data_IF_839923581302
#
_entry.id   IF_839923581302
#
_cell.length_a   1.000
_cell.length_b   1.000
_cell.length_c   1.000
_cell.angle_alpha   90.00
_cell.angle_beta   90.00
_cell.angle_gamma   90.00
#
_symmetry.space_group_name_H-M   'P 1'
#
loop_
_entity.id
_entity.type
_entity.pdbx_description
1 polymer ?
#
# COMPACT_ATOMS: atom_id res chain seq x y z
N UNK A 1 -9.61 10.66 24.08
CA UNK A 1 -10.41 11.40 24.67
C UNK A 1 -10.62 12.35 23.98
N UNK A 2 -11.99 12.94 22.94
CA UNK A 2 -12.33 13.71 22.02
C UNK A 2 -11.20 15.08 22.57
N UNK A 3 -10.48 15.76 21.77
CA UNK A 3 -10.09 17.22 22.23
C UNK A 3 -11.09 17.73 21.98
N UNK A 4 -11.68 18.86 23.15
CA UNK A 4 -12.41 19.83 23.00
C UNK A 4 -11.55 21.14 22.26
N UNK A 5 -12.84 21.18 21.09
CA UNK A 5 -11.96 22.75 19.92
C UNK A 5 -11.97 23.78 20.36
N UNK A 6 -10.97 23.84 20.58
CA UNK A 6 -10.12 25.07 20.83
C UNK A 6 -10.47 26.49 19.55
N UNK A 7 -10.66 26.30 18.72
CA UNK A 7 -10.93 27.06 17.78
C UNK A 7 -12.15 26.95 16.91
N UNK A 8 -12.75 28.14 16.15
CA UNK A 8 -13.70 28.04 15.44
C UNK A 8 -13.38 28.46 14.16
N UNK A 9 -14.11 28.18 12.90
CA UNK A 9 -14.62 28.79 11.73
C UNK A 9 -15.77 29.30 11.06
N UNK A 10 -16.10 30.42 10.92
CA UNK A 10 -17.25 31.19 10.79
C UNK A 10 -17.52 31.05 8.92
N UNK A 11 -18.54 30.18 8.88
CA UNK A 11 -18.98 29.76 7.44
C UNK A 11 -20.39 30.94 7.25
N UNK A 12 -19.96 31.39 6.22
CA UNK A 12 -21.30 32.82 6.16
C UNK A 12 -21.77 32.18 4.43
N UNK A 13 -23.29 31.99 4.38
CA UNK A 13 -23.88 31.29 3.85
C UNK A 13 -25.37 32.62 3.59
N UNK A 14 -25.17 33.28 2.53
CA UNK A 14 -26.63 34.57 2.48
C UNK A 14 -26.21 35.61 3.52
N UNK A 15 -27.17 35.98 4.30
CA UNK A 15 -27.24 36.37 6.01
C UNK A 15 -27.63 35.36 6.85
N UNK A 16 -26.52 34.28 6.85
CA UNK A 16 -26.74 33.78 8.16
C UNK A 16 -25.44 33.16 8.01
N UNK A 17 -24.67 32.72 9.28
CA UNK A 17 -23.17 32.80 10.06
C UNK A 17 -23.65 31.17 10.48
N UNK A 18 -22.27 30.61 10.30
CA UNK A 18 -22.61 29.04 11.44
C UNK A 18 -20.96 28.69 11.76
N UNK A 19 -20.96 28.77 12.90
CA UNK A 19 -19.66 28.45 13.46
C UNK A 19 -19.52 26.90 13.51
N UNK A 20 -18.24 26.42 12.88
CA UNK A 20 -17.87 25.21 12.68
C UNK A 20 -16.37 25.13 13.58
N UNK A 21 -16.17 23.82 14.25
CA UNK A 21 -15.19 23.62 14.95
C UNK A 21 -14.08 23.33 14.45
N UNK A 22 -12.63 23.79 15.23
CA UNK A 22 -11.22 23.55 14.02
C UNK A 22 -11.31 22.56 15.25
N UNK A 23 -10.29 21.23 14.76
CA UNK A 23 -9.37 20.18 15.46
C UNK A 23 -8.08 20.78 15.26
N UNK A 24 -6.92 20.84 16.08
CA UNK A 24 -5.67 20.58 15.72
C UNK A 24 -4.88 19.38 16.27
N UNK A 25 -4.24 18.87 15.29
CA UNK A 25 -3.68 17.73 15.31
C UNK A 25 -2.80 18.10 16.26
N UNK A 26 -1.67 16.76 16.29
CA UNK A 26 -0.10 16.57 17.09
C UNK A 26 0.46 17.26 16.23
N UNK A 27 0.49 16.90 14.60
CA UNK A 27 1.32 17.39 13.33
C UNK A 27 0.37 17.24 12.41
N UNK A 28 0.93 18.32 11.77
CA UNK A 28 0.23 18.66 10.20
C UNK A 28 -1.09 19.43 10.44
N UNK A 29 -1.67 20.02 9.10
CA UNK A 29 -2.63 21.30 9.09
C UNK A 29 -3.48 21.15 10.53
N UNK A 30 -4.35 22.01 10.91
CA UNK A 30 -5.80 22.11 11.17
C UNK A 30 -6.95 21.61 10.26
N UNK A 31 -7.96 21.07 10.99
CA UNK A 31 -9.07 20.14 10.15
C UNK A 31 -10.58 21.07 10.66
N UNK A 32 -10.70 21.46 9.95
CA UNK A 32 -12.45 22.02 9.87
C UNK A 32 -13.56 20.73 9.84
N UNK A 33 -14.20 20.80 11.17
CA UNK A 33 -15.26 19.39 11.59
C UNK A 33 -17.20 20.13 10.58
N UNK A 34 -16.87 19.38 9.88
CA UNK A 34 -18.06 19.48 8.94
C UNK A 34 -19.24 18.79 9.55
N UNK A 35 -19.08 17.63 10.35
CA UNK A 35 -20.20 16.81 10.64
C UNK A 35 -21.31 17.30 11.17
N UNK A 36 -21.72 18.01 11.51
CA UNK A 36 -22.87 19.33 11.51
C UNK A 36 -23.38 19.88 10.80
N UNK A 37 -22.36 20.18 9.42
CA UNK A 37 -22.64 21.39 8.86
C UNK A 37 -24.10 21.53 7.84
N UNK A 38 -24.67 19.78 7.46
CA UNK A 38 -26.01 19.47 6.54
C UNK A 38 -26.91 20.47 7.92
N UNK A 39 -26.99 19.91 8.82
CA UNK A 39 -27.71 20.02 10.06
C UNK A 39 -28.29 21.50 9.99
N UNK A 40 -27.44 22.39 10.03
CA UNK A 40 -26.81 23.63 10.70
C UNK A 40 -27.52 24.75 9.13
N UNK A 41 -26.88 24.59 8.14
CA UNK A 41 -26.86 25.19 6.88
C UNK A 41 -27.59 24.78 5.77
N UNK A 42 -27.74 23.37 5.93
CA UNK A 42 -28.58 22.76 4.58
C UNK A 42 -27.49 22.18 3.67
N UNK A 43 -26.81 22.59 3.62
CA UNK A 43 -25.67 22.54 2.15
C UNK A 43 -24.77 21.26 2.61
N UNK A 44 -24.28 20.62 1.20
CA UNK A 44 -23.13 19.47 1.68
C UNK A 44 -21.32 19.88 0.75
N UNK A 45 -20.37 19.51 1.43
CA UNK A 45 -19.59 19.67 0.76
C UNK A 45 -19.01 19.00 -0.48
N UNK A 46 -18.50 19.81 -1.26
CA UNK A 46 -17.78 18.79 -2.56
C UNK A 46 -16.70 18.55 -2.71
N UNK A 47 -16.15 17.25 -2.37
CA UNK A 47 -14.40 16.92 -2.05
C UNK A 47 -14.71 15.48 -3.06
N UNK A 48 -14.71 15.28 -4.23
CA UNK A 48 -14.56 13.88 -4.93
C UNK A 48 -13.35 13.25 -4.44
N UNK A 49 -12.17 13.71 -4.02
CA UNK A 49 -11.11 13.16 -4.25
C UNK A 49 -10.63 13.27 -2.98
N UNK A 50 -11.25 13.98 -1.95
CA UNK A 50 -10.83 13.96 -0.19
C UNK A 50 -9.88 14.91 -0.27
N UNK A 51 -9.00 15.56 -1.09
CA UNK A 51 -7.84 16.54 -1.39
C UNK A 51 -7.53 17.44 -0.18
N UNK A 52 -9.17 18.07 0.27
CA UNK A 52 -8.80 19.07 1.72
C UNK A 52 -10.19 18.07 2.62
N UNK A 53 -10.07 16.56 2.67
CA UNK A 53 -10.82 16.29 3.72
C UNK A 53 -10.26 15.54 4.34
N UNK A 54 -9.90 15.47 5.65
CA UNK A 54 -9.88 13.97 6.69
C UNK A 54 -11.06 13.33 7.09
N UNK A 55 -11.17 11.97 6.85
CA UNK A 55 -11.96 11.31 6.58
C UNK A 55 -11.96 10.45 8.13
N UNK A 56 -10.85 10.45 9.05
CA UNK A 56 -11.04 9.67 9.95
C UNK A 56 -9.52 10.36 10.76
N UNK A 57 -9.70 10.43 12.43
CA UNK A 57 -8.54 10.45 13.53
C UNK A 57 -7.53 9.22 12.95
N UNK A 58 -6.38 9.29 12.90
CA UNK A 58 -5.12 8.26 13.11
C UNK A 58 -4.20 8.19 13.55
N UNK A 59 -3.39 7.33 14.58
CA UNK A 59 -2.04 7.58 15.16
C UNK A 59 -1.11 7.02 14.61
N UNK A 60 -1.61 5.97 13.48
CA UNK A 60 -0.33 5.07 12.52
C UNK A 60 0.77 5.65 11.89
N UNK A 61 0.46 6.48 11.16
CA UNK A 61 1.10 7.00 10.00
C UNK A 61 1.09 8.71 10.07
N UNK A 62 1.87 9.48 9.84
CA UNK A 62 2.28 10.88 9.71
C UNK A 62 3.03 11.36 8.34
N UNK A 63 2.39 11.95 7.74
CA UNK A 63 3.83 12.60 6.01
C UNK A 63 3.45 13.56 6.58
N UNK A 64 4.45 14.48 6.19
CA UNK A 64 4.99 15.53 5.84
C UNK A 64 5.46 15.78 4.48
N UNK A 65 4.45 15.86 3.25
CA UNK A 65 5.04 16.11 2.22
C UNK A 65 5.95 16.73 1.38
N UNK A 66 5.88 18.18 1.98
CA UNK A 66 6.87 19.52 2.13
C UNK A 66 7.65 19.32 2.96
N UNK A 67 8.32 18.51 4.06
CA UNK A 67 9.40 17.95 4.10
C UNK A 67 10.14 16.67 4.06
N UNK A 68 9.40 16.23 3.64
CA UNK A 68 9.95 14.26 3.04
C UNK A 68 9.82 13.67 4.39
N UNK A 69 9.09 14.06 5.14
CA UNK A 69 8.88 13.09 6.51
C UNK A 69 7.82 12.23 6.41
N UNK A 70 8.23 10.73 6.55
CA UNK A 70 6.97 9.80 6.55
C UNK A 70 7.54 9.20 8.23
N UNK A 71 6.69 9.02 8.98
CA UNK A 71 6.33 8.32 10.28
C UNK A 71 5.41 7.34 10.37
N UNK A 72 6.23 6.38 11.13
CA UNK A 72 5.24 4.85 11.90
C UNK A 72 5.41 5.18 12.97
N UNK A 73 3.68 5.40 13.93
CA UNK A 73 3.80 5.57 15.51
C UNK A 73 4.71 6.28 15.68
N UNK A 74 5.66 7.89 14.76
CA UNK A 74 6.16 8.87 15.52
C UNK A 74 7.85 8.09 15.32
N UNK A 75 8.28 7.20 14.30
CA UNK A 75 9.47 6.48 14.02
C UNK A 75 9.97 6.81 12.70
N UNK A 76 10.79 7.64 12.60
CA UNK A 76 10.97 7.79 10.91
C UNK A 76 11.11 6.74 9.92
N UNK A 77 10.82 6.39 9.08
CA UNK A 77 10.98 5.53 7.99
C UNK A 77 12.11 5.09 7.73
N UNK A 78 13.26 5.54 6.87
CA UNK A 78 14.56 5.57 7.25
C UNK A 78 15.11 4.93 8.51
N UNK A 79 14.85 5.29 9.41
CA UNK A 79 15.17 4.52 10.78
C UNK A 79 14.72 3.00 10.77
N UNK A 80 13.26 3.00 10.36
CA UNK A 80 12.96 1.70 10.85
C UNK A 80 13.80 0.90 9.86
N UNK A 81 13.38 1.05 8.47
CA UNK A 81 14.49 0.24 7.23
C UNK A 81 15.69 0.07 7.41
N UNK A 82 16.34 0.66 8.06
CA UNK A 82 18.05 0.53 8.84
C UNK A 82 18.13 -0.23 9.80
N UNK A 83 17.66 -0.25 10.82
CA UNK A 83 17.38 -0.80 12.35
C UNK A 83 16.61 -1.71 12.22
N UNK A 84 15.88 -2.07 11.71
CA UNK A 84 14.34 -2.99 12.37
C UNK A 84 14.02 -4.13 11.16
N UNK A 85 13.39 -5.14 11.45
CA UNK A 85 13.35 -5.95 10.24
C UNK A 85 11.21 -5.74 10.06
N UNK A 86 11.11 -6.13 9.05
CA UNK A 86 9.22 -5.76 8.74
C UNK A 86 8.89 -6.59 10.18
N UNK A 87 8.30 -7.41 10.36
CA UNK A 87 7.63 -7.95 11.33
C UNK A 87 8.21 -6.97 12.85
N UNK A 88 8.48 -6.72 13.21
CA UNK A 88 9.17 -5.55 14.25
C UNK A 88 8.44 -4.26 13.97
N UNK A 89 8.10 -3.88 12.62
CA UNK A 89 7.54 -2.73 12.25
C UNK A 89 5.92 -3.06 12.38
N UNK A 90 5.77 -4.57 12.07
CA UNK A 90 4.30 -5.15 12.06
C UNK A 90 4.14 -4.65 13.26
N UNK A 91 4.73 -5.69 13.84
CA UNK A 91 4.53 -4.99 16.20
C UNK A 91 4.04 -3.61 16.16
N UNK A 92 4.79 -2.85 15.49
CA UNK A 92 4.66 -0.90 16.18
C UNK A 92 3.39 -0.89 15.19
N UNK A 93 3.38 -0.65 14.20
CA UNK A 93 1.98 -0.85 13.38
C UNK A 93 0.46 -1.07 14.08
N UNK A 94 0.60 -2.21 14.66
CA UNK A 94 -0.54 -2.99 15.32
C UNK A 94 -0.46 -2.62 16.63
N UNK A 95 0.40 -2.32 17.54
CA UNK A 95 0.25 -2.05 18.85
C UNK A 95 0.84 -0.59 19.91
N UNK A 96 1.32 0.18 18.50
CA UNK A 96 1.51 1.78 18.77
C UNK A 96 2.97 1.92 19.31
N UNK A 97 4.17 0.89 20.03
CA UNK A 97 5.03 1.09 20.34
C UNK A 97 5.81 -0.21 19.77
N UNK A 98 7.56 0.19 20.16
CA UNK A 98 8.53 -0.34 19.62
C UNK A 98 8.65 -1.99 20.79
N UNK A 99 8.42 -3.05 19.84
CA UNK A 99 8.43 -4.43 21.38
C UNK A 99 9.83 -4.49 21.67
N UNK A 100 10.20 -4.77 23.37
CA UNK A 100 10.35 -5.59 23.97
C UNK A 100 11.23 -6.82 23.39
N UNK A 101 12.17 -7.32 23.41
CA UNK A 101 13.05 -8.88 22.90
C UNK A 101 11.86 -10.06 23.13
N UNK A 102 11.56 -9.83 24.19
CA UNK A 102 10.43 -11.02 24.60
C UNK A 102 9.31 -10.90 24.01
N UNK A 103 8.53 -9.41 23.84
CA UNK A 103 7.21 -9.38 22.90
C UNK A 103 7.70 -9.64 21.65
N UNK A 104 8.87 -9.21 21.21
CA UNK A 104 9.11 -9.57 19.72
C UNK A 104 9.12 -11.22 19.26
N UNK A 105 9.77 -11.60 19.99
CA UNK A 105 9.85 -13.24 19.99
C UNK A 105 8.57 -13.98 20.12
N UNK A 106 7.59 -13.55 20.53
CA UNK A 106 6.49 -14.29 21.05
C UNK A 106 5.33 -13.61 19.89
N UNK A 107 5.79 -12.87 19.32
CA UNK A 107 4.94 -12.14 18.01
C UNK A 107 5.24 -12.88 16.63
N UNK A 108 6.51 -12.91 16.94
CA UNK A 108 7.44 -13.48 15.81
C UNK A 108 7.18 -14.83 15.43
N UNK A 109 7.15 -15.71 16.39
CA UNK A 109 6.65 -17.10 16.98
C UNK A 109 5.18 -17.37 16.51
N UNK A 110 4.00 -16.46 17.01
CA UNK A 110 2.97 -16.87 16.50
C UNK A 110 2.68 -15.99 14.67
N UNK A 111 3.31 -15.30 14.23
CA UNK A 111 3.38 -15.20 12.82
C UNK A 111 3.70 -16.29 12.22
N UNK A 112 4.73 -16.79 12.46
CA UNK A 112 5.77 -18.22 11.75
C UNK A 112 4.74 -18.97 12.11
N UNK A 113 4.04 -19.35 13.10
CA UNK A 113 3.18 -20.55 13.26
C UNK A 113 1.65 -20.28 12.12
N UNK A 114 1.43 -19.27 12.14
CA UNK A 114 0.24 -19.13 11.41
C UNK A 114 0.81 -18.92 9.80
N UNK A 115 2.11 -18.97 9.15
CA UNK A 115 1.86 -19.18 8.09
C UNK A 115 1.76 -20.43 6.75
N UNK A 116 0.94 -21.50 6.94
CA UNK A 116 -0.07 -22.13 6.26
C UNK A 116 -1.10 -21.97 6.20
N UNK A 117 -1.90 -22.42 4.70
CA UNK A 117 -2.62 -21.74 4.04
C UNK A 117 -3.43 -23.56 4.78
N UNK A 118 -5.02 -23.39 4.54
CA UNK A 118 -5.97 -24.55 4.86
C UNK A 118 -5.59 -25.37 3.56
N UNK A 119 -6.02 -26.70 3.56
CA UNK A 119 -4.77 -27.34 2.51
C UNK A 119 -6.09 -27.43 1.72
N UNK A 120 -7.29 -27.30 1.62
CA UNK A 120 -8.36 -27.21 0.60
C UNK A 120 -8.42 -25.95 -0.48
N UNK A 121 -7.21 -25.19 0.40
CA UNK A 121 -7.27 -23.77 -0.34
C UNK A 121 -6.66 -23.97 -1.67
N UNK A 122 -5.61 -24.80 -2.07
CA UNK A 122 -4.74 -25.40 -3.47
C UNK A 122 -6.32 -25.62 -4.57
N UNK A 123 -7.40 -25.99 -4.04
CA UNK A 123 -8.20 -26.23 -5.12
C UNK A 123 -8.92 -25.08 -5.50
N UNK A 124 -8.73 -24.30 -4.69
CA UNK A 124 -9.36 -23.08 -4.80
C UNK A 124 -8.16 -21.77 -5.99
N UNK A 125 -6.92 -22.17 -5.71
CA UNK A 125 -6.24 -21.61 -6.24
C UNK A 125 -6.50 -22.32 -7.49
N UNK A 126 -6.58 -23.57 -7.66
CA UNK A 126 -6.88 -24.78 -8.87
C UNK A 126 -7.65 -23.96 -9.97
N UNK A 127 -8.91 -23.78 -9.59
CA UNK A 127 -9.95 -22.96 -9.96
C UNK A 127 -10.01 -21.77 -10.46
N UNK A 128 -8.64 -21.06 -10.80
CA UNK A 128 -8.24 -19.49 -11.84
C UNK A 128 -7.67 -20.36 -12.92
N UNK A 129 -8.03 -19.54 -13.83
CA UNK A 129 -7.19 -20.30 -14.99
C UNK A 129 -5.39 -19.84 -14.86
N UNK A 130 -4.81 -20.34 -15.58
CA UNK A 130 -3.26 -20.21 -14.99
C UNK A 130 -2.41 -18.86 -15.51
N UNK A 131 -2.82 -18.02 -16.49
CA UNK A 131 -2.75 -16.97 -17.11
C UNK A 131 -3.64 -15.83 -16.10
N UNK A 132 -4.57 -16.48 -15.48
CA UNK A 132 -4.82 -15.01 -14.38
C UNK A 132 -3.69 -14.22 -13.67
N UNK A 133 -3.99 -13.02 -14.14
CA UNK A 133 -3.51 -11.98 -12.90
C UNK A 133 -2.87 -12.21 -11.45
N UNK A 134 -1.63 -12.78 -11.28
CA UNK A 134 -1.76 -13.14 -9.50
C UNK A 134 -2.39 -11.76 -8.38
N UNK A 135 -3.03 -10.72 -9.22
CA UNK A 135 -3.36 -9.84 -7.95
C UNK A 135 -4.76 -10.25 -8.00
N UNK A 136 -5.84 -10.74 -9.44
CA UNK A 136 -6.77 -11.35 -9.13
C UNK A 136 -7.32 -12.94 -8.35
N UNK A 137 -6.23 -13.39 -8.53
CA UNK A 137 -5.85 -14.44 -7.35
C UNK A 137 -6.07 -13.87 -6.01
N UNK A 138 -5.26 -12.98 -6.04
CA UNK A 138 -4.80 -12.80 -3.98
C UNK A 138 -6.45 -12.00 -3.51
N UNK A 139 -6.81 -11.00 -4.67
CA UNK A 139 -8.31 -10.55 -4.35
C UNK A 139 -9.42 -11.94 -4.01
N UNK A 140 -9.75 -13.17 -5.13
CA UNK A 140 -10.20 -14.01 -4.60
C UNK A 140 -10.22 -14.70 -3.49
N UNK A 141 -8.65 -15.03 -3.10
CA UNK A 141 -7.52 -16.02 -1.62
C UNK A 141 -8.65 -15.35 -1.06
N UNK A 142 -7.67 -14.01 -0.67
CA UNK A 142 -7.71 -13.40 0.59
C UNK A 142 -9.62 -13.64 0.85
N UNK A 143 -10.72 -12.95 0.37
CA UNK A 143 -12.05 -13.22 0.50
C UNK A 143 -12.08 -14.49 0.92
N UNK A 144 -12.34 -15.80 0.33
CA UNK A 144 -11.80 -16.78 0.37
C UNK A 144 -11.58 -17.49 1.82
N UNK A 145 -11.08 -17.00 2.38
CA UNK A 145 -10.49 -16.97 3.78
C UNK A 145 -11.61 -17.02 4.61
N UNK A 146 -12.73 -15.99 4.61
CA UNK A 146 -13.57 -16.41 5.61
C UNK A 146 -14.64 -17.62 5.58
N UNK A 147 -14.23 -18.09 4.59
CA UNK A 147 -15.12 -19.55 4.48
C UNK A 147 -14.13 -20.50 5.04
N UNK A 148 -12.88 -20.48 5.36
CA UNK A 148 -12.13 -21.55 6.17
C UNK A 148 -11.40 -20.86 7.69
N UNK A 149 -12.11 -19.47 8.10
CA UNK A 149 -11.20 -19.47 9.31
C UNK A 149 -12.12 -18.78 9.54
N UNK A 150 -13.32 -19.63 10.12
CA UNK A 150 -14.56 -19.13 11.01
C UNK A 150 -14.36 -18.64 12.46
N UNK A 151 -13.02 -18.80 13.11
CA UNK A 151 -12.89 -18.17 14.13
C UNK A 151 -12.16 -16.78 14.77
N UNK A 152 -12.46 -16.42 12.83
CA UNK A 152 -11.76 -15.50 13.11
C UNK A 152 -12.41 -13.84 12.37
N UNK A 153 -13.70 -13.82 12.08
CA UNK A 153 -14.63 -13.24 11.35
C UNK A 153 -15.16 -12.57 12.25
N UNK A 154 -15.42 -12.76 13.23
CA UNK A 154 -16.63 -11.71 14.34
C UNK A 154 -16.04 -10.32 14.63
N UNK A 155 -16.11 -9.64 14.42
CA UNK A 155 -15.20 -8.39 14.57
C UNK A 155 -15.73 -7.54 15.88
N UNK A 156 -16.78 -8.21 16.49
CA UNK A 156 -17.45 -7.87 18.07
C UNK A 156 -16.17 -8.52 18.84
N UNK A 157 -15.42 -9.51 18.67
CA UNK A 157 -14.39 -10.15 19.59
C UNK A 157 -12.98 -10.14 19.55
N UNK A 158 -12.69 -9.26 20.56
CA UNK A 158 -10.88 -8.95 20.76
C UNK A 158 -10.47 -9.99 20.17
N UNK A 159 -10.23 -11.46 20.39
CA UNK A 159 -9.84 -12.42 20.43
C UNK A 159 -10.01 -12.43 18.76
N UNK A 160 -10.91 -12.86 18.14
CA UNK A 160 -10.95 -13.08 16.78
C UNK A 160 -10.45 -11.91 16.05
N UNK A 161 -10.40 -10.81 16.74
CA UNK A 161 -9.91 -9.57 15.86
C UNK A 161 -8.25 -9.84 15.68
N UNK A 162 -7.52 -10.03 17.01
CA UNK A 162 -6.02 -10.61 17.08
C UNK A 162 -5.97 -11.47 16.52
N UNK A 163 -6.55 -12.82 16.25
CA UNK A 163 -6.33 -13.66 15.41
C UNK A 163 -6.40 -13.56 13.81
N UNK A 164 -7.35 -12.60 13.35
CA UNK A 164 -7.39 -12.44 11.63
C UNK A 164 -6.28 -11.66 11.78
N UNK A 165 -5.86 -10.64 12.21
CA UNK A 165 -4.68 -9.40 11.91
C UNK A 165 -3.72 -10.77 12.31
N UNK A 166 -3.25 -11.32 13.21
CA UNK A 166 -1.76 -12.44 12.99
C UNK A 166 -2.11 -12.83 11.74
N UNK A 167 -3.44 -14.03 11.17
CA UNK A 167 -3.39 -14.58 9.93
C UNK A 167 -3.28 -13.99 8.78
N UNK A 168 -3.65 -12.82 8.66
CA UNK A 168 -3.68 -11.91 7.59
C UNK A 168 -2.26 -11.92 7.28
N UNK A 169 -1.38 -11.23 7.92
CA UNK A 169 0.16 -10.77 8.04
C UNK A 169 0.77 -12.35 7.72
N UNK A 170 0.88 -13.40 8.68
CA UNK A 170 1.35 -14.73 7.96
C UNK A 170 0.95 -15.51 7.23
N UNK A 171 -0.48 -15.12 6.56
CA UNK A 171 -0.62 -15.74 5.42
C UNK A 171 -0.43 -15.29 3.95
N UNK A 172 -0.25 -14.00 4.43
CA UNK A 172 0.15 -13.00 2.96
C UNK A 172 1.29 -13.60 1.65
N UNK A 173 2.19 -13.65 2.62
CA UNK A 173 3.32 -14.28 1.94
C UNK A 173 3.28 -15.36 1.09
N UNK A 174 2.39 -16.77 1.70
CA UNK A 174 2.09 -18.42 1.19
C UNK A 174 1.18 -17.86 0.10
N UNK A 175 0.21 -16.55 0.24
CA UNK A 175 -0.89 -16.15 -0.76
C UNK A 175 -0.46 -15.95 -2.15
N UNK A 176 0.70 -15.02 -1.81
CA UNK A 176 1.22 -14.35 -2.68
C UNK A 176 2.28 -15.16 -3.86
N UNK A 177 3.26 -15.96 -3.15
CA UNK A 177 4.17 -17.53 -3.54
C UNK A 177 3.26 -18.41 -4.58
N UNK A 178 2.15 -18.51 -3.57
CA UNK A 178 1.42 -19.38 -4.39
C UNK A 178 0.23 -19.02 -5.61
N UNK A 179 0.47 -17.69 -5.43
CA UNK A 179 -0.63 -17.03 -6.87
C UNK A 179 0.90 -17.21 -8.28
N UNK A 180 1.62 -16.81 -7.31
CA UNK A 180 3.15 -16.57 -8.47
C UNK A 180 3.62 -18.26 -9.09
N UNK A 181 3.62 -19.12 -8.24
CA UNK A 181 3.67 -20.80 -8.61
C UNK A 181 2.89 -21.33 -9.63
N UNK A 182 1.63 -20.66 -9.28
CA UNK A 182 0.21 -21.11 -10.08
C UNK A 182 0.92 -20.96 -11.55
N UNK A 183 0.92 -19.30 -11.33
CA UNK A 183 1.33 -18.90 -12.80
C UNK A 183 1.87 -19.24 -13.82
N UNK A 184 3.07 -19.61 -13.23
CA UNK A 184 3.95 -20.51 -13.87
C UNK A 184 4.17 -21.98 -13.78
N UNK A 185 3.05 -22.37 -13.67
CA UNK A 185 2.74 -23.50 -13.73
C UNK A 185 3.27 -24.91 -12.78
N UNK A 186 4.70 -23.92 -11.73
CA UNK A 186 5.46 -24.67 -10.76
C UNK A 186 4.54 -25.39 -9.32
N UNK A 187 4.63 -26.43 -8.59
CA UNK A 187 4.06 -26.70 -7.68
C UNK A 187 4.01 -25.83 -6.35
N UNK A 188 3.29 -25.84 -5.57
CA UNK A 188 3.53 -25.00 -4.00
C UNK A 188 4.27 -25.64 -3.37
N UNK A 189 5.11 -24.62 -3.06
CA UNK A 189 6.11 -24.69 -1.89
C UNK A 189 5.34 -24.31 -0.61
N UNK A 190 5.11 -25.00 0.34
CA UNK A 190 5.36 -24.67 1.81
C UNK A 190 6.04 -24.04 2.48
N UNK A 191 6.05 -23.46 3.46
CA UNK A 191 6.26 -21.66 4.39
C UNK A 191 7.04 -23.06 5.41
N UNK A 192 8.62 -22.45 5.50
CA UNK A 192 9.28 -23.09 6.67
C UNK A 192 9.35 -22.52 7.69
N UNK A 193 9.31 -22.60 9.28
CA UNK A 193 9.29 -22.23 10.21
C UNK A 193 11.04 -21.49 11.11
N UNK A 194 11.89 -22.05 10.35
CA UNK A 194 13.36 -22.02 10.60
C UNK A 194 13.80 -20.62 9.76
N UNK A 195 12.84 -19.95 8.64
CA UNK A 195 13.42 -18.65 7.56
C UNK A 195 12.58 -17.41 8.31
N UNK A 196 13.32 -16.45 8.62
CA UNK A 196 12.57 -14.89 8.15
C UNK A 196 11.38 -14.93 7.58
N UNK A 197 10.49 -14.04 8.12
CA UNK A 197 9.38 -13.45 6.98
C UNK A 197 10.04 -13.29 5.88
N UNK A 198 10.72 -12.74 5.14
CA UNK A 198 11.33 -12.21 3.99
C UNK A 198 12.14 -13.39 2.91
N UNK A 199 13.50 -14.16 4.04
CA UNK A 199 13.74 -15.08 3.50
C UNK A 199 12.30 -16.13 3.24
N UNK A 200 11.28 -16.58 3.87
CA UNK A 200 10.23 -17.48 3.43
C UNK A 200 9.59 -17.14 2.32
N UNK A 201 9.50 -16.39 2.02
CA UNK A 201 8.59 -15.76 0.69
C UNK A 201 9.53 -16.06 -0.50
N UNK A 202 10.59 -15.55 -0.07
CA UNK A 202 11.68 -15.74 -1.68
C UNK A 202 11.54 -17.19 -1.46
N UNK A 203 11.73 -18.21 -0.78
CA UNK A 203 12.03 -19.57 -0.26
C UNK A 203 10.80 -20.45 -1.02
N UNK A 204 9.48 -19.83 -1.12
CA UNK A 204 8.57 -20.20 -1.45
C UNK A 204 7.94 -20.01 -2.99
N UNK A 205 8.66 -18.41 -3.33
CA UNK A 205 8.76 -18.32 -4.35
C UNK A 205 9.69 -19.18 -5.84
N UNK A 206 10.67 -19.48 -5.27
CA UNK A 206 11.93 -19.44 -6.06
C UNK A 206 12.40 -21.06 -5.40
N UNK A 207 11.94 -21.83 -4.49
CA UNK A 207 12.46 -23.17 -4.17
C UNK A 207 11.56 -24.15 -5.75
N UNK A 208 12.58 -25.12 -5.61
CA UNK A 208 11.62 -26.28 -6.71
C UNK A 208 11.82 -27.72 -6.29
N UNK A 209 11.19 -28.51 -5.79
CA UNK A 209 11.48 -29.50 -5.42
C UNK A 209 12.60 -30.49 -6.28
N UNK A 210 13.02 -30.53 -7.06
CA UNK A 210 14.24 -30.91 -8.17
C UNK A 210 15.54 -31.03 -7.19
N UNK A 211 15.56 -29.64 -6.64
CA UNK A 211 17.40 -29.24 -5.87
C UNK A 211 16.89 -28.17 -4.63
N UNK A 212 18.32 -27.84 -3.84
CA UNK A 212 18.11 -27.67 -2.82
C UNK A 212 18.28 -25.91 -2.88
N UNK A 213 17.29 -25.11 -2.91
CA UNK A 213 17.08 -23.44 -2.52
C UNK A 213 18.14 -22.85 -1.29
N UNK A 214 19.08 -22.31 -1.35
CA UNK A 214 19.37 -21.36 -0.21
C UNK A 214 19.28 -20.23 -0.43
N UNK A 215 18.40 -19.40 0.58
CA UNK A 215 18.15 -17.75 0.84
C UNK A 215 19.53 -16.98 0.88
N UNK A 216 19.68 -16.15 -0.36
CA UNK A 216 21.11 -15.10 -0.14
C UNK A 216 20.26 -14.21 1.02
N UNK A 217 21.41 -14.23 2.28
CA UNK A 217 20.94 -12.94 2.88
C UNK A 217 20.93 -11.28 2.88
N UNK A 218 21.46 -10.84 1.51
CA UNK A 218 21.37 -10.14 0.64
C UNK A 218 19.78 -9.88 0.48
N UNK A 219 19.93 -10.78 -0.56
CA UNK A 219 17.98 -10.65 -1.11
C UNK A 219 17.14 -10.50 -0.15
N UNK A 220 17.55 -11.18 0.65
CA UNK A 220 16.40 -11.54 2.60
C UNK A 220 16.31 -10.19 2.64
N UNK A 221 17.74 -9.15 2.81
CA UNK A 221 17.67 -8.05 3.66
C UNK A 221 16.75 -6.92 2.74
N UNK A 222 17.09 -7.51 1.37
CA UNK A 222 16.17 -5.98 0.48
C UNK A 222 15.20 -6.54 0.45
N UNK A 223 14.26 -7.75 0.44
CA UNK A 223 13.42 -7.80 0.43
C UNK A 223 12.65 -7.30 1.44
N UNK A 224 12.79 -7.55 2.77
CA UNK A 224 12.18 -7.22 4.28
C UNK A 224 12.45 -5.58 4.39
N UNK A 225 13.23 -4.92 3.47
CA UNK A 225 13.32 -3.87 3.65
C UNK A 225 11.90 -2.45 2.34
N UNK A 226 12.29 -4.11 1.55
CA UNK A 226 10.96 -3.90 0.81
C UNK A 226 9.62 -3.91 1.32
N UNK A 227 9.46 -4.65 2.32
CA UNK A 227 7.94 -4.78 2.59
C UNK A 227 8.16 -4.03 3.64
N UNK A 228 9.17 -3.34 4.59
CA UNK A 228 8.75 -2.17 5.71
C UNK A 228 8.98 -0.94 4.98
N UNK A 229 9.21 -0.48 3.76
CA UNK A 229 9.20 1.06 2.98
C UNK A 229 7.68 1.03 2.64
N UNK A 230 6.85 -0.20 2.47
CA UNK A 230 5.67 -0.41 1.81
C UNK A 230 4.73 -0.43 3.01
N UNK A 231 5.29 -0.66 4.35
CA UNK A 231 4.07 -1.52 5.37
C UNK A 231 2.86 -0.27 5.54
N UNK A 232 2.75 0.66 5.54
CA UNK A 232 1.81 1.83 5.54
C UNK A 232 2.08 3.25 4.94
N UNK A 233 1.02 3.76 4.75
CA UNK A 233 1.24 5.09 4.31
C UNK A 233 0.06 5.98 4.29
N UNK A 234 -0.93 6.29 5.24
CA UNK A 234 -1.81 7.07 5.58
C UNK A 234 -3.06 6.51 4.89
N UNK A 235 -3.87 7.82 4.79
CA UNK A 235 -5.27 7.54 3.65
C UNK A 235 -4.97 7.30 2.16
N UNK A 236 -3.89 6.16 1.86
CA UNK A 236 -3.83 6.23 0.69
C UNK A 236 -5.41 5.36 0.21
N UNK A 237 -5.28 5.10 -1.53
CA UNK A 237 -6.80 4.83 -2.05
C UNK A 237 -7.33 3.50 -1.57
N UNK A 238 -6.60 2.38 -1.29
CA UNK A 238 -6.81 1.57 -0.78
C UNK A 238 -6.80 0.95 0.44
N UNK A 239 -6.22 1.49 1.52
CA UNK A 239 -6.36 1.90 3.33
C UNK A 239 -7.83 2.67 3.25
N UNK A 240 -8.01 3.53 2.58
CA UNK A 240 -9.54 4.64 2.81
C UNK A 240 -10.77 3.30 2.02
N UNK A 241 -10.07 2.13 1.35
CA UNK A 241 -11.19 1.35 0.80
C UNK A 241 -11.67 0.32 1.99
N UNK A 242 -10.25 0.01 2.59
CA UNK A 242 -10.52 -1.07 3.78
C UNK A 242 -11.73 -0.18 4.72
N UNK A 243 -10.92 1.20 4.90
CA UNK A 243 -11.73 1.47 5.99
C UNK A 243 -12.98 1.74 5.77
N UNK A 244 -13.47 2.03 4.37
CA UNK A 244 -15.16 2.16 4.10
C UNK A 244 -15.76 0.91 3.99
N UNK A 245 -14.94 -0.24 3.64
CA UNK A 245 -15.45 -1.39 3.75
C UNK A 245 -15.97 -2.11 5.46
N UNK A 246 -15.16 -1.48 6.04
CA UNK A 246 -15.19 -2.00 7.47
C UNK A 246 -16.31 -1.03 7.95
N UNK A 247 -16.61 -0.23 7.46
CA UNK A 247 -17.41 0.66 8.13
C UNK A 247 -19.11 -0.11 8.38
N UNK A 248 -19.21 -0.68 7.71
CA UNK A 248 -20.38 -1.59 7.37
C UNK A 248 -20.75 -2.83 8.34
N UNK A 249 -19.52 -2.81 9.07
CA UNK A 249 -18.88 -4.22 9.67
C UNK A 249 -18.78 -5.47 8.62
N UNK A 250 -18.30 -5.84 8.07
CA UNK A 250 -18.02 -6.43 7.09
C UNK A 250 -16.43 -7.36 7.44
N UNK A 251 -16.37 -8.76 7.57
CA UNK A 251 -15.40 -9.50 8.03
C UNK A 251 -14.15 -9.11 7.86
N UNK A 252 -12.80 -9.18 8.29
CA UNK A 252 -11.49 -8.87 8.18
C UNK A 252 -11.29 -9.39 6.92
N UNK A 253 -11.00 -10.78 6.51
CA UNK A 253 -10.36 -10.89 4.83
C UNK A 253 -11.68 -10.71 3.66
N UNK A 254 -12.83 -9.86 4.09
CA UNK A 254 -13.66 -8.79 3.06
C UNK A 254 -12.96 -7.65 2.77
N UNK A 255 -12.65 -7.36 3.84
CA UNK A 255 -12.14 -5.84 4.23
C UNK A 255 -11.00 -5.63 3.41
N UNK A 256 -10.37 -6.70 3.90
CA UNK A 256 -8.65 -6.46 2.97
C UNK A 256 -8.57 -6.96 1.31
N UNK A 257 -9.43 -7.51 0.59
CA UNK A 257 -10.02 -8.30 -0.23
C UNK A 257 -10.27 -6.94 -1.41
N UNK A 258 -11.28 -6.34 -0.40
CA UNK A 258 -11.13 -4.62 -1.09
C UNK A 258 -9.79 -3.98 -0.96
N UNK A 259 -9.10 -3.76 -0.17
CA UNK A 259 -7.52 -3.14 0.07
C UNK A 259 -6.72 -4.05 -1.55
N UNK A 260 -6.81 -4.64 -1.54
CA UNK A 260 -5.76 -5.41 -2.33
C UNK A 260 -6.91 -5.27 -3.76
N UNK A 261 -8.08 -5.38 -4.11
CA UNK A 261 -9.00 -5.02 -5.27
C UNK A 261 -8.53 -3.66 -5.78
N UNK A 262 -9.02 -2.70 -4.85
CA UNK A 262 -7.97 -1.01 -4.96
C UNK A 262 -6.71 -1.14 -5.82
N UNK A 263 -5.66 -1.35 -4.38
CA UNK A 263 -4.48 -1.23 -5.01
C UNK A 263 -3.95 -1.50 -6.46
N UNK A 264 -4.60 -2.91 -7.04
CA UNK A 264 -4.44 -3.58 -8.54
C UNK A 264 -4.64 -2.76 -9.26
N UNK A 265 -5.52 -1.09 -8.97
CA UNK A 265 -6.16 -0.15 -9.60
C UNK A 265 -4.27 0.18 -10.34
N UNK A 266 -4.33 0.82 -12.18
CA UNK A 266 -3.16 1.39 -12.46
C UNK A 266 -2.89 2.50 -11.99
N UNK A 267 -3.49 3.35 -11.35
CA UNK A 267 -3.36 4.59 -10.65
C UNK A 267 -2.90 4.81 -9.44
N UNK A 268 -3.18 3.20 -8.39
CA UNK A 268 -2.51 3.18 -7.17
C UNK A 268 -1.22 2.07 -7.20
N UNK A 269 -0.94 1.13 -7.22
CA UNK A 269 -0.49 -0.21 -7.25
C UNK A 269 0.37 -0.29 -8.64
N UNK A 270 0.14 0.08 -9.30
CA UNK A 270 0.83 -0.19 -10.63
C UNK A 270 2.05 0.92 -11.06
N UNK A 271 2.28 1.89 -9.89
CA UNK A 271 3.65 2.72 -10.45
C UNK A 271 5.09 2.17 -11.21
N UNK A 272 5.32 0.91 -9.74
CA UNK A 272 6.62 0.43 -10.12
C UNK A 272 6.58 -0.33 -11.44
N UNK A 273 5.78 -0.94 -11.89
CA UNK A 273 5.31 -1.84 -13.10
C UNK A 273 5.90 -0.60 -14.27
N UNK A 274 5.17 0.50 -14.16
CA UNK A 274 5.24 1.63 -14.87
C UNK A 274 6.34 2.27 -15.38
N UNK A 275 6.94 2.37 -14.20
CA UNK A 275 8.82 3.12 -14.04
C UNK A 275 9.77 1.94 -14.54
N UNK A 276 9.14 0.47 -14.21
CA UNK A 276 10.03 -0.52 -14.63
C UNK A 276 9.64 -0.72 -16.51
N UNK A 277 8.86 -0.47 -16.76
CA UNK A 277 8.20 -0.33 -18.16
C UNK A 277 9.10 0.98 -19.03
N UNK A 278 8.94 1.98 -18.51
CA UNK A 278 9.21 2.94 -19.19
C UNK A 278 10.74 3.29 -19.28
N UNK A 279 11.81 2.38 -18.45
CA UNK A 279 12.94 2.31 -18.45
C UNK A 279 13.45 1.31 -19.61
N UNK A 280 12.63 0.11 -19.63
CA UNK A 280 12.68 -0.32 -21.12
C UNK A 280 12.60 -0.17 -22.08
N UNK A 281 11.57 0.87 -22.15
CA UNK A 281 11.13 2.16 -23.29
C UNK A 281 12.62 2.97 -23.69
N UNK A 282 12.60 3.17 -22.80
CA UNK A 282 14.14 4.49 -23.13
C UNK A 282 15.77 3.58 -23.36
N UNK A 283 15.53 2.16 -22.76
CA UNK A 283 16.53 0.96 -23.38
C UNK A 283 18.08 2.01 -23.56
N UNK A 284 18.35 2.93 -23.33
CA UNK A 284 19.71 3.09 -23.27
C UNK A 284 19.92 4.57 -22.51
N UNK A 285 21.15 4.85 -22.20
CA UNK A 285 21.38 6.34 -21.32
C UNK A 285 21.65 7.11 -22.55
N UNK A 286 22.18 6.96 -23.88
CA UNK A 286 22.32 7.91 -24.85
C UNK A 286 20.63 8.53 -25.56
N UNK A 287 19.67 7.75 -25.02
CA UNK A 287 18.57 8.03 -25.72
C UNK A 287 17.56 9.23 -24.50
N UNK A 288 18.18 8.85 -23.28
CA UNK A 288 17.63 10.13 -22.26
C UNK A 288 17.36 11.46 -22.38
N UNK A 289 18.34 12.57 -23.24
CA UNK A 289 17.65 13.53 -23.76
C UNK A 289 16.39 13.65 -24.32
N UNK A 290 16.29 12.98 -24.82
CA UNK A 290 15.38 12.52 -25.95
C UNK A 290 13.91 12.92 -25.11
N UNK A 291 13.45 11.68 -23.93
CA UNK A 291 12.70 11.25 -23.09
C UNK A 291 12.57 12.46 -22.31
N UNK A 292 13.80 13.30 -21.69
CA UNK A 292 13.38 14.61 -20.87
C UNK A 292 12.55 15.31 -21.85
N UNK A 293 12.86 15.70 -23.03
CA UNK A 293 12.28 16.75 -23.85
C UNK A 293 10.95 16.12 -24.12
N UNK A 294 10.96 15.06 -24.30
CA UNK A 294 9.09 14.45 -24.10
C UNK A 294 8.52 15.14 -22.59
N UNK A 295 9.21 14.24 -21.92
CA UNK A 295 8.35 14.57 -20.87
C UNK A 295 8.00 16.15 -20.12
N UNK A 296 9.36 16.94 -20.75
CA UNK A 296 9.05 18.38 -20.55
C UNK A 296 7.52 19.24 -21.39
N UNK A 297 7.55 18.46 -22.80
CA UNK A 297 6.42 18.68 -23.47
C UNK A 297 5.24 18.58 -22.89
N UNK A 298 4.16 19.51 -22.44
CA UNK A 298 2.94 19.23 -22.47
C UNK A 298 1.93 18.73 -23.48
N UNK A 299 2.00 18.53 -24.53
CA UNK A 299 1.43 17.73 -25.74
C UNK A 299 1.97 16.35 -25.97
N UNK A 300 2.97 15.97 -25.16
CA UNK A 300 3.26 14.75 -25.77
C UNK A 300 2.87 13.74 -23.99
N UNK A 301 2.01 12.70 -24.65
CA UNK A 301 1.78 11.83 -23.24
C UNK A 301 2.79 11.05 -22.38
N UNK A 302 4.02 11.10 -22.93
CA UNK A 302 5.20 10.21 -22.36
C UNK A 302 5.18 11.40 -20.74
N UNK A 303 5.45 10.02 -19.55
CA UNK A 303 5.39 11.11 -18.45
C UNK A 303 6.93 10.40 -17.79
N UNK A 304 7.87 11.01 -17.22
CA UNK A 304 8.40 10.33 -16.17
C UNK A 304 7.89 9.40 -15.07
N UNK A 305 7.93 8.17 -15.35
CA UNK A 305 7.42 7.52 -14.04
C UNK A 305 7.99 7.19 -13.30
N UNK A 306 7.87 6.90 -12.04
CA UNK A 306 9.52 7.19 -10.76
C UNK A 306 9.52 8.40 -10.59
N UNK A 307 9.18 9.69 -10.87
CA UNK A 307 9.57 10.48 -10.26
C UNK A 307 8.37 11.93 -9.97
N UNK A 308 8.29 12.47 -8.59
CA UNK A 308 6.92 13.27 -8.17
C UNK A 308 6.29 12.29 -7.65
N UNK A 309 5.55 12.72 -6.60
CA UNK A 309 4.76 11.67 -6.10
C UNK A 309 3.20 12.92 -5.72
N UNK A 310 2.30 12.52 -5.29
CA UNK A 310 0.99 13.31 -5.09
C UNK A 310 1.38 13.76 -3.56
N UNK A 311 1.79 13.42 -2.60
CA UNK A 311 2.12 14.09 -1.38
C UNK A 311 3.39 14.47 -1.56
N UNK A 312 4.10 13.84 -1.32
CA UNK A 312 5.47 14.52 -1.62
C UNK A 312 6.08 15.69 -2.26
N UNK A 313 6.59 16.60 -1.49
CA UNK A 313 6.58 18.27 -2.68
C UNK A 313 7.91 17.78 -2.42
N UNK A 314 8.79 17.01 -1.71
CA UNK A 314 10.29 17.10 -1.77
C UNK A 314 10.83 15.81 -1.98
N UNK A 315 11.93 15.45 -1.58
CA UNK A 315 12.45 13.86 -1.67
C UNK A 315 11.74 12.91 -0.54
N UNK A 316 10.99 11.69 -1.68
CA UNK A 316 10.76 10.25 -0.94
C UNK A 316 11.48 9.97 0.06
N UNK A 317 11.26 9.94 1.22
CA UNK A 317 12.46 9.49 2.37
C UNK A 317 12.49 7.88 2.28
N UNK A 318 11.87 7.32 1.40
CA UNK A 318 11.82 5.84 1.01
C UNK A 318 12.95 5.60 0.36
N UNK A 319 13.15 6.26 -0.93
CA UNK A 319 14.16 6.18 -2.36
C UNK A 319 15.46 6.28 -1.57
N UNK A 320 16.00 6.89 -0.59
CA UNK A 320 17.07 6.58 -0.74
C UNK A 320 17.67 4.98 -0.19
N UNK A 321 16.78 4.63 1.34
CA UNK A 321 17.33 3.04 1.71
C UNK A 321 16.64 2.03 0.33
N UNK A 322 16.36 2.76 -0.66
CA UNK A 322 15.35 1.80 -1.63
C UNK A 322 16.63 1.53 -3.05
N UNK A 323 17.29 2.86 -2.88
CA UNK A 323 18.59 2.77 -3.81
C UNK A 323 19.91 2.26 -3.65
N UNK A 324 19.99 2.14 -1.74
CA UNK A 324 21.28 1.28 -1.68
C UNK A 324 20.78 -0.07 -1.42
N UNK A 325 19.48 -0.69 -1.11
CA UNK A 325 19.41 -1.52 -1.83
C UNK A 325 19.66 -2.08 -3.00
N UNK A 326 18.89 -1.46 -4.04
CA UNK A 326 19.28 -1.99 -5.22
C UNK A 326 20.58 -1.90 -5.59
N UNK A 327 21.45 -1.20 -4.98
CA UNK A 327 23.15 -1.19 -5.28
C UNK A 327 23.71 -2.60 -4.98
N UNK A 328 23.46 -2.89 -3.17
CA UNK A 328 23.90 -4.30 -3.03
C UNK A 328 23.08 -5.27 -3.63
N UNK A 329 21.94 -5.41 -3.88
CA UNK A 329 21.63 -6.64 -4.79
C UNK A 329 21.99 -6.74 -5.84
N UNK A 330 22.19 -5.36 -6.92
CA UNK A 330 23.16 -5.82 -8.21
C UNK A 330 24.33 -5.74 -8.35
N UNK A 331 25.25 -5.59 -7.44
CA UNK A 331 26.20 -5.91 -6.67
C UNK A 331 26.90 -7.75 -6.54
N UNK A 332 25.55 -7.96 -5.82
CA UNK A 332 25.87 -9.42 -5.41
C UNK A 332 25.32 -10.41 -6.91
N UNK A 333 24.63 -10.28 -7.41
CA UNK A 333 24.14 -10.69 -8.57
C UNK A 333 24.89 -10.37 -10.04
N UNK A 334 25.99 -9.24 -9.62
CA UNK A 334 26.69 -9.40 -11.11
C UNK A 334 26.13 -8.45 -12.04
N UNK A 335 25.06 -8.01 -11.43
CA UNK A 335 24.62 -7.61 -13.17
C UNK A 335 24.69 -6.02 -13.45
N UNK A 336 25.98 -5.36 -12.56
CA UNK A 336 26.38 -3.99 -12.95
C UNK A 336 26.21 -4.25 -14.27
N UNK A 337 26.31 -4.61 -15.28
CA UNK A 337 26.25 -3.86 -16.60
C UNK A 337 24.69 -4.61 -17.19
N UNK A 338 23.45 -4.13 -16.73
CA UNK A 338 22.35 -4.43 -16.42
C UNK A 338 21.87 -3.12 -17.41
N UNK A 339 21.18 -2.88 -18.40
CA UNK A 339 21.05 -1.89 -19.45
C UNK A 339 20.45 -1.16 -18.12
N UNK A 340 18.99 -1.53 -18.32
CA UNK A 340 18.12 -0.97 -17.34
C UNK A 340 18.71 -0.40 -16.55
N UNK A 341 19.21 -0.96 -15.66
CA UNK A 341 19.82 -0.19 -14.20
C UNK A 341 20.66 1.10 -14.61
N UNK A 342 21.89 0.99 -15.54
CA UNK A 342 22.38 2.05 -16.02
C UNK A 342 21.76 2.54 -16.68
N UNK A 343 20.40 2.99 -17.30
CA UNK A 343 19.40 3.89 -17.84
C UNK A 343 19.22 4.45 -16.62
N UNK A 344 18.67 3.87 -15.54
CA UNK A 344 18.21 4.55 -14.51
C UNK A 344 18.92 4.94 -13.27
N UNK A 345 20.30 5.40 -13.61
CA UNK A 345 21.30 5.73 -12.91
C UNK A 345 21.73 7.42 -13.30
N UNK A 346 21.86 6.86 -14.66
CA UNK A 346 21.95 8.22 -15.49
C UNK A 346 20.38 8.76 -16.05
N UNK A 347 19.16 8.43 -16.27
CA UNK A 347 18.08 8.99 -16.11
C UNK A 347 18.21 10.20 -14.55
N UNK A 348 18.15 9.11 -13.18
CA UNK A 348 18.22 10.10 -11.93
C UNK A 348 19.03 11.18 -12.22
N UNK A 349 20.44 11.01 -12.49
CA UNK A 349 21.63 11.97 -12.71
C UNK A 349 21.25 13.73 -13.53
N UNK A 350 20.60 12.76 -14.85
CA UNK A 350 20.29 13.96 -15.61
C UNK A 350 18.85 14.72 -15.24
N UNK A 351 17.95 14.27 -14.57
CA UNK A 351 16.97 14.83 -14.22
C UNK A 351 17.01 15.57 -12.86
N UNK A 352 17.86 14.96 -11.88
CA UNK A 352 18.41 15.92 -10.85
C UNK A 352 18.77 16.93 -11.46
N UNK A 353 19.57 16.99 -12.32
CA UNK A 353 20.42 18.53 -12.79
C UNK A 353 19.98 19.19 -13.72
N UNK A 354 18.68 18.82 -14.29
CA UNK A 354 17.52 19.94 -15.07
C UNK A 354 16.59 20.29 -14.04
N UNK A 355 16.82 21.72 -14.27
CA UNK A 355 15.90 22.96 -13.63
C UNK A 355 14.57 22.65 -13.75
N UNK A 356 14.20 21.83 -14.86
CA UNK A 356 12.92 21.86 -15.08
C UNK A 356 11.90 21.05 -14.41
N UNK A 357 13.03 19.94 -13.91
CA UNK A 357 12.55 18.58 -12.61
C UNK A 357 12.57 19.10 -11.19
N UNK A 358 13.80 20.41 -10.80
CA UNK A 358 14.67 20.72 -9.95
C UNK A 358 13.47 22.08 -9.24
N UNK A 359 12.64 22.89 -10.14
CA UNK A 359 11.67 23.55 -9.95
C UNK A 359 10.20 22.80 -9.58
N UNK A 360 10.05 22.22 -10.23
CA UNK A 360 8.88 21.12 -9.97
C UNK A 360 8.85 20.13 -9.13
N UNK A 361 9.96 19.87 -8.50
CA UNK A 361 10.26 18.71 -7.45
C UNK A 361 10.08 17.53 -7.75
N UNK A 362 10.07 17.24 -9.28
CA UNK A 362 10.04 16.09 -9.52
C UNK A 362 11.17 14.82 -8.93
N UNK A 363 11.62 14.41 -8.08
CA UNK A 363 12.58 13.96 -7.80
C UNK A 363 12.02 12.41 -7.73
N UNK A 364 13.02 11.20 -7.40
CA UNK A 364 12.93 9.49 -7.57
C UNK A 364 12.17 9.35 -6.53
N UNK A 365 11.14 8.81 -6.42
CA UNK A 365 10.12 7.98 -5.35
C UNK A 365 10.68 6.78 -4.83
N UNK A 366 9.89 5.92 -4.17
CA UNK A 366 10.35 4.30 -4.00
C UNK A 366 9.76 3.43 -5.54
N UNK A 367 9.23 3.82 -5.90
CA UNK A 367 9.02 2.94 -7.12
C UNK A 367 9.78 3.09 -8.13
N UNK A 368 10.94 4.29 -7.97
CA UNK A 368 12.01 3.67 -9.31
C UNK A 368 13.18 3.25 -8.78
N UNK A 369 13.44 2.21 -7.64
CA UNK A 369 14.05 1.53 -7.36
C UNK A 369 13.60 0.17 -7.16
N UNK A 370 12.15 0.15 -6.79
CA UNK A 370 12.03 -1.64 -6.51
C UNK A 370 11.77 -2.35 -7.28
N UNK A 371 11.43 -1.64 -8.74
CA UNK A 371 11.13 -2.40 -9.56
C UNK A 371 12.31 -2.73 -10.04
N UNK A 372 13.29 -2.56 -10.24
CA UNK A 372 14.91 -2.47 -10.77
C UNK A 372 15.07 -4.29 -10.18
N UNK A 373 14.88 -3.78 -8.55
CA UNK A 373 15.26 -5.03 -7.14
C UNK A 373 14.65 -6.10 -7.62
N UNK A 374 13.08 -5.86 -7.97
CA UNK A 374 12.28 -6.86 -7.79
C UNK A 374 13.09 -7.66 -9.47
N UNK A 375 12.88 -7.27 -10.52
CA UNK A 375 13.35 -7.73 -11.72
C UNK A 375 14.43 -8.64 -11.67
N UNK A 376 15.66 -7.71 -10.81
CA UNK A 376 17.18 -8.48 -10.71
C UNK A 376 16.99 -9.66 -9.76
N UNK A 377 16.18 -10.08 -9.17
CA UNK A 377 15.44 -11.52 -8.16
C UNK A 377 14.70 -11.89 -8.99
N UNK A 378 14.44 -11.68 -10.10
CA UNK A 378 13.81 -13.15 -11.04
C UNK A 378 12.20 -12.65 -10.66
N UNK A 379 11.30 -11.74 -10.22
CA UNK A 379 10.08 -11.58 -10.20
C UNK A 379 9.56 -10.96 -11.55
N UNK A 380 8.82 -11.29 -12.25
CA UNK A 380 8.04 -10.95 -13.44
C UNK A 380 6.87 -9.71 -12.97
N UNK A 381 6.75 -9.01 -13.67
CA UNK A 381 6.03 -7.24 -13.19
C UNK A 381 4.77 -7.48 -13.21
N UNK A 382 4.22 -8.88 -13.63
CA UNK A 382 2.71 -9.42 -12.55
C UNK A 382 2.77 -9.77 -10.86
N UNK A 383 4.29 -9.58 -10.58
CA UNK A 383 4.26 -9.83 -9.13
C UNK A 383 4.96 -8.41 -8.24
N UNK A 384 4.91 -7.45 -9.14
CA UNK A 384 5.35 -6.56 -8.07
C UNK A 384 3.76 -5.84 -7.00
N UNK A 385 2.79 -5.68 -8.01
CA UNK A 385 2.01 -5.26 -7.52
C UNK A 385 1.01 -6.20 -6.16
N UNK A 386 1.14 -7.96 -5.94
CA UNK A 386 1.27 -8.71 -5.21
C UNK A 386 2.26 -8.55 -3.74
N UNK A 387 3.72 -7.97 -4.01
CA UNK A 387 4.53 -7.50 -3.03
C UNK A 387 4.00 -6.54 -2.45
N UNK A 388 3.45 -5.66 -3.40
CA UNK A 388 3.09 -4.13 -2.69
C UNK A 388 2.03 -4.46 -1.72
N UNK A 389 1.11 -5.96 -1.88
CA UNK A 389 -0.13 -5.52 -1.72
C UNK A 389 0.29 -6.47 0.03
N UNK A 390 1.39 -7.60 -0.01
CA UNK A 390 1.91 -8.26 0.79
C UNK A 390 2.12 -7.26 2.27
N UNK A 391 3.41 -6.42 1.32
CA UNK A 391 3.84 -5.69 2.26
C UNK A 391 2.81 -4.48 3.03
N UNK A 392 1.57 -3.99 2.45
CA UNK A 392 0.78 -2.63 3.11
C UNK A 392 -0.34 -3.97 3.97
N UNK A 393 -0.40 -5.19 3.72
CA UNK A 393 -1.04 -6.17 4.61
C UNK A 393 -1.43 -5.94 5.70
N UNK A 394 -0.01 -5.25 6.06
CA UNK A 394 -0.30 -4.77 8.25
C UNK A 394 -0.62 -3.21 8.42
N UNK A 395 -0.33 -2.56 7.56
CA UNK A 395 -1.02 -0.63 7.46
C UNK A 395 -2.30 -1.06 7.28
N UNK A 396 -3.18 -2.32 6.07
CA UNK A 396 -4.44 -2.12 6.27
C UNK A 396 -4.85 -2.60 7.54
N UNK A 397 -4.26 -4.02 8.17
CA UNK A 397 -5.05 -4.73 9.11
C UNK A 397 -5.07 -3.12 10.40
N UNK A 398 -3.69 -2.40 10.54
CA UNK A 398 -3.96 -1.55 11.66
C UNK A 398 -4.80 -0.86 11.51
N UNK A 399 -4.85 -0.03 10.42
CA UNK A 399 -6.03 0.81 10.23
C UNK A 399 -7.74 0.35 10.67
N UNK A 400 -7.35 -0.54 9.76
CA UNK A 400 -8.87 -1.49 10.09
C UNK A 400 -9.31 -1.90 11.99
N UNK A 401 -8.07 -2.01 12.54
CA UNK A 401 -8.55 -2.43 13.72
C UNK A 401 -8.17 -0.73 14.63
N UNK A 402 -7.89 0.20 14.49
CA UNK A 402 -8.12 1.23 14.82
C UNK A 402 -9.46 1.94 14.34
N UNK A 403 -10.12 1.76 13.52
CA UNK A 403 -11.61 2.42 12.90
C UNK A 403 -12.09 1.02 14.04
N UNK A 404 -12.39 0.12 13.81
CA UNK A 404 -12.96 -0.30 15.12
C UNK A 404 -12.78 -0.06 16.66
N UNK A 405 -11.63 -0.01 17.08
CA UNK A 405 -11.77 1.27 18.39
C UNK A 405 -12.20 2.25 18.24
N UNK A 406 -12.14 2.91 17.19
CA UNK A 406 -12.66 4.70 17.02
C UNK A 406 -14.40 4.62 17.52
N UNK A 407 -14.96 5.06 19.01
CA UNK A 407 -16.30 4.85 19.60
C UNK A 407 -17.05 6.55 18.75
N UNK A 408 -16.68 7.04 17.82
CA UNK A 408 -17.55 7.80 16.57
C UNK A 408 -17.32 7.18 15.30
N UNK A 409 -16.99 6.00 15.51
CA UNK A 409 -16.94 5.01 13.78
C UNK A 409 -18.32 5.15 13.10
N UNK A 410 -18.23 5.29 12.19
CA UNK A 410 -19.99 5.38 11.80
C UNK A 410 -20.04 4.54 10.01
N UNK A 411 -20.86 4.05 10.11
CA UNK A 411 -20.89 3.59 8.60
C UNK A 411 -20.83 4.29 7.67
N UNK A 412 -19.88 4.43 6.38
CA UNK A 412 -19.50 5.66 5.50
C UNK A 412 -20.40 5.49 4.03
N UNK A 413 -21.16 6.49 4.72
CA UNK A 413 -22.28 6.95 3.26
C UNK A 413 -21.84 8.32 2.49
N UNK A 414 -20.59 8.81 1.50
CA UNK A 414 -20.72 10.03 1.03
C UNK A 414 -22.26 10.64 0.27
N UNK A 415 -22.42 11.77 0.13
CA UNK A 415 -23.41 12.37 0.02
C UNK A 415 -22.87 12.34 -1.64
N UNK A 416 -23.79 12.82 -2.44
CA UNK A 416 -23.96 13.32 -4.01
C UNK A 416 -24.34 14.56 -4.57
N UNK A 417 -23.56 15.09 -5.47
CA UNK A 417 -24.68 16.26 -6.11
C UNK A 417 -25.10 15.47 -7.25
N UNK A 418 -26.30 15.42 -7.27
CA UNK A 418 -27.16 14.91 -8.29
C UNK A 418 -27.91 16.12 -9.29
N UNK A 419 -27.36 15.72 -10.64
CA UNK A 419 -27.33 16.50 -11.46
C UNK A 419 -28.65 15.45 -12.73
N UNK A 420 -29.06 14.54 -12.74
CA UNK A 420 -29.79 13.58 -13.21
C UNK A 420 -31.59 14.31 -13.46
N UNK A 421 -32.31 13.76 -14.15
CA UNK A 421 -33.37 14.32 -14.46
C UNK A 421 -34.58 14.67 -13.29
N UNK A 422 -35.37 15.02 -12.55
CA UNK A 422 -36.29 15.55 -12.04
C UNK A 422 -37.30 14.05 -11.96
N UNK A 423 -37.82 14.27 -11.30
CA UNK A 423 -39.18 12.85 -11.15
C UNK A 423 -40.10 13.18 -12.35
N UNK A 424 -39.94 11.96 -12.78
CA UNK A 424 -40.93 11.90 -14.44
C UNK A 424 -41.17 10.50 -14.43
N UNK A 425 -43.02 10.56 -14.60
CA UNK A 425 -43.73 9.98 -14.80
C UNK A 425 -43.38 8.33 -15.74
N UNK A 426 -43.22 7.40 -15.32
CA UNK A 426 -43.05 5.71 -16.04
C UNK A 426 -44.10 5.92 -16.73
N UNK A 427 -43.58 5.78 -18.41
CA UNK A 427 -44.33 5.48 -19.94
C UNK A 427 -43.94 4.21 -19.94
N UNK A 428 -45.33 3.22 -20.35
CA UNK A 428 -44.83 2.17 -21.03
C UNK A 428 -44.56 1.98 -22.18
N UNK A 429 -43.68 0.55 -22.22
CA UNK A 429 -42.79 0.26 -23.65
C UNK A 429 -43.82 0.38 -24.87
N UNK A 430 -44.70 0.16 -24.67
CA UNK A 430 -45.62 0.69 -26.57
C UNK A 430 -46.11 1.94 -26.69
N UNK A 431 -45.87 3.11 -25.79
CA UNK A 431 -45.86 4.30 -26.04
C UNK A 431 -44.92 5.14 -26.09
N UNK A 432 -43.26 4.94 -25.78
CA UNK A 432 -42.17 5.80 -25.75
C UNK A 432 -42.00 5.97 -27.05
#
# INVERSE_FOLDING_TARGET
MADTPKKTATLSIDDQSFELPIYSPTAGPDVLDIRKLYAQAGVFTYDPGFTSTASCDSTITFIDGDKGELLHRGYPIDQLAGKSHYLEVCYLLLYGELPTATELETFENTITRHTMLHEQMQYFFRGFRRDAHPMATMVGVVGAMSAFYHDSTDISDNKQREIASHRLIAKMPTIAAWAYKYSIGQPFVYPRNDLSYAANFLHMCFSVPAEPYHVNPILSRAMDRIFTLHADHEQNASTSTVRLASSSGANPFACIAAGIACLWGPAHGGANQACLEMLKQIGSPDKIPEYIARAKDKNDPFRLMGFGHRVYKNFDPRATVMKQSADEVLDLLGVVNNPVLATAKELEKQALADDYFAEKKLFPNVDFYSGIILEAMGFPTSMFTPIFALSRTVGWVSQWKEQLADPQHKIGRPRQLYRGSTARDYTDIETR
#
